data_IF_016540306729
#
_entry.id   IF_016540306729
#
_cell.length_a   1.000
_cell.length_b   1.000
_cell.length_c   1.000
_cell.angle_alpha   90.00
_cell.angle_beta   90.00
_cell.angle_gamma   90.00
#
_symmetry.space_group_name_H-M   'P 1'
#
loop_
_entity.id
_entity.type
_entity.pdbx_description
1 polymer ?
#
# COMPACT_ATOMS: atom_id res chain seq x y z
N UNK A 1 14.34 0.54 15.30
CA UNK A 1 14.22 1.94 15.01
C UNK A 1 13.23 1.29 13.43
N UNK A 2 11.92 2.27 13.28
CA UNK A 2 11.07 1.86 12.13
C UNK A 2 11.09 2.79 11.42
N UNK A 3 11.98 1.96 10.27
CA UNK A 3 12.70 2.52 9.44
C UNK A 3 11.61 1.94 8.14
N UNK A 4 10.42 3.43 8.16
CA UNK A 4 9.33 3.08 7.14
C UNK A 4 9.19 4.42 6.54
N UNK A 5 8.15 4.44 5.40
CA UNK A 5 7.30 5.58 4.94
C UNK A 5 6.23 5.80 5.61
N UNK A 6 5.77 6.71 5.85
CA UNK A 6 4.55 7.09 6.69
C UNK A 6 3.77 8.11 5.72
N UNK A 7 3.82 8.37 4.59
CA UNK A 7 3.15 9.28 3.84
C UNK A 7 3.75 9.93 2.71
N UNK A 8 3.03 10.46 2.01
CA UNK A 8 3.41 11.97 1.09
C UNK A 8 2.50 13.31 1.51
N UNK A 9 3.80 13.86 1.03
CA UNK A 9 3.21 16.10 1.37
C UNK A 9 3.03 15.80 0.72
N UNK A 10 1.52 16.30 -0.31
CA UNK A 10 1.39 16.95 -1.66
C UNK A 10 1.68 18.51 -1.93
N UNK A 11 1.43 19.39 -0.45
CA UNK A 11 1.87 20.46 -0.51
C UNK A 11 3.19 20.64 -0.61
N UNK A 12 3.81 20.20 -0.14
CA UNK A 12 5.76 20.45 0.25
C UNK A 12 6.28 20.83 -0.88
N UNK A 13 6.99 22.10 -1.34
CA UNK A 13 7.33 23.05 -2.27
C UNK A 13 9.16 22.25 -2.43
N UNK A 14 9.49 21.99 -3.23
CA UNK A 14 10.78 21.75 -3.38
C UNK A 14 11.70 22.60 -3.22
N UNK A 15 12.74 22.17 -3.02
CA UNK A 15 14.16 23.28 -3.15
C UNK A 15 14.24 23.65 -4.44
N UNK A 16 14.26 22.72 -5.23
CA UNK A 16 14.54 23.10 -6.95
C UNK A 16 13.79 23.68 -7.61
N UNK A 17 12.76 24.39 -6.98
CA UNK A 17 11.46 24.68 -7.67
C UNK A 17 11.55 25.84 -8.63
N UNK A 18 12.65 26.94 -8.03
CA UNK A 18 12.77 27.95 -8.44
C UNK A 18 14.05 27.75 -9.90
N UNK A 19 14.91 26.58 -9.98
CA UNK A 19 15.26 26.26 -10.76
C UNK A 19 15.37 25.43 -12.19
N UNK A 20 14.11 25.25 -11.54
CA UNK A 20 13.47 23.86 -12.06
C UNK A 20 12.21 24.82 -13.19
N UNK A 21 12.12 26.03 -12.91
CA UNK A 21 11.11 27.12 -13.50
C UNK A 21 11.94 28.34 -14.31
N UNK A 22 12.71 28.28 -14.02
CA UNK A 22 13.74 29.10 -14.73
C UNK A 22 14.00 28.43 -16.09
N UNK A 23 14.70 27.01 -15.82
CA UNK A 23 14.93 26.23 -17.02
C UNK A 23 13.89 25.78 -17.82
N UNK A 24 12.62 25.51 -17.45
CA UNK A 24 11.60 25.28 -17.70
C UNK A 24 11.07 26.85 -18.54
N UNK A 25 11.16 27.99 -17.76
CA UNK A 25 10.61 28.92 -18.73
C UNK A 25 11.82 29.23 -20.39
N UNK A 26 12.76 28.62 -20.09
CA UNK A 26 13.62 28.42 -21.01
C UNK A 26 13.49 28.03 -22.33
N UNK A 27 13.10 27.10 -22.04
CA UNK A 27 12.60 26.06 -22.92
C UNK A 27 11.76 26.53 -24.04
N UNK A 28 12.21 26.75 -25.80
CA UNK A 28 11.39 26.74 -26.47
C UNK A 28 10.30 26.11 -27.10
N UNK A 29 9.30 25.64 -26.32
CA UNK A 29 8.63 24.45 -26.68
C UNK A 29 7.03 24.99 -26.53
N UNK A 30 6.66 25.19 -27.36
CA UNK A 30 4.99 26.37 -27.45
C UNK A 30 3.90 25.38 -26.85
N UNK A 31 4.36 24.29 -27.49
CA UNK A 31 3.29 23.14 -27.29
C UNK A 31 3.36 22.34 -25.96
N UNK A 32 4.47 21.93 -25.16
CA UNK A 32 4.40 21.81 -24.02
C UNK A 32 4.11 22.62 -22.90
N UNK A 33 4.41 24.03 -23.29
CA UNK A 33 3.72 25.30 -22.57
C UNK A 33 2.30 25.60 -22.58
N UNK A 34 1.93 25.57 -23.29
CA UNK A 34 0.45 25.35 -23.60
C UNK A 34 -0.42 24.13 -22.65
N UNK A 35 0.38 23.48 -22.45
CA UNK A 35 -0.57 21.77 -21.34
C UNK A 35 0.26 22.62 -20.61
N UNK A 36 1.17 22.85 -20.38
CA UNK A 36 1.28 22.86 -18.53
C UNK A 36 1.97 24.60 -18.77
N UNK A 37 0.86 25.56 -18.49
CA UNK A 37 1.38 26.76 -18.37
C UNK A 37 2.82 26.73 -17.45
N UNK A 38 2.40 26.40 -15.94
CA UNK A 38 3.32 26.40 -15.13
C UNK A 38 3.71 25.55 -14.51
N UNK A 39 4.96 24.95 -14.39
CA UNK A 39 5.72 23.75 -13.83
C UNK A 39 5.47 24.45 -12.43
N UNK A 40 4.70 23.22 -11.72
CA UNK A 40 4.95 23.21 -10.22
C UNK A 40 5.48 22.03 -9.93
N UNK A 41 7.25 21.89 -8.61
CA UNK A 41 7.77 20.25 -8.46
C UNK A 41 7.27 20.59 -6.82
N UNK A 42 6.15 20.19 -6.73
CA UNK A 42 5.75 20.04 -5.21
C UNK A 42 5.57 18.80 -5.00
N UNK A 43 5.63 18.32 -3.63
CA UNK A 43 5.41 16.81 -3.28
C UNK A 43 6.55 16.27 -2.52
N UNK A 44 6.48 15.70 -1.67
CA UNK A 44 7.95 15.26 -0.80
C UNK A 44 7.54 13.38 -0.09
N UNK A 45 8.20 12.38 -0.11
CA UNK A 45 7.85 11.54 0.76
C UNK A 45 8.10 12.05 2.36
N UNK A 46 7.22 11.46 3.31
CA UNK A 46 7.04 11.23 4.99
C UNK A 46 7.86 10.05 5.09
N UNK A 47 8.58 10.53 6.41
CA UNK A 47 9.25 9.37 7.08
C UNK A 47 8.91 8.91 8.50
N UNK A 48 8.70 7.63 8.99
CA UNK A 48 8.53 7.50 10.58
C UNK A 48 9.57 8.13 11.12
N UNK A 49 9.31 8.68 12.48
CA UNK A 49 10.27 8.69 13.35
C UNK A 49 11.20 10.28 12.60
N UNK A 50 10.65 10.82 12.15
CA UNK A 50 10.77 12.18 11.56
C UNK A 50 10.01 13.12 11.15
N UNK A 51 8.74 12.54 10.91
CA UNK A 51 8.05 13.40 10.08
C UNK A 51 5.83 12.80 11.15
N UNK A 52 6.33 11.73 11.25
CA UNK A 52 4.77 10.58 12.02
C UNK A 52 5.64 9.89 12.62
N UNK A 53 4.89 9.41 13.71
CA UNK A 53 5.38 8.66 14.50
C UNK A 53 4.56 7.08 14.01
N UNK A 54 4.09 6.64 13.26
CA UNK A 54 3.65 5.61 12.71
C UNK A 54 2.99 5.22 10.94
N UNK A 55 3.35 4.64 10.04
CA UNK A 55 3.42 4.60 8.69
C UNK A 55 1.72 5.15 8.39
N UNK A 56 0.61 5.08 9.55
CA UNK A 56 -1.08 5.58 8.89
C UNK A 56 -1.52 5.47 10.17
N UNK A 57 -2.53 6.04 10.31
CA UNK A 57 -3.41 6.37 11.62
C UNK A 57 -4.37 5.22 12.25
N UNK A 58 -4.28 4.07 12.59
CA UNK A 58 -4.90 3.32 13.12
C UNK A 58 -6.35 3.97 13.38
N UNK A 59 -7.71 3.28 12.47
CA UNK A 59 -9.53 3.28 13.00
C UNK A 59 -9.41 3.55 14.33
N UNK A 60 -9.47 4.20 15.15
CA UNK A 60 -10.55 4.21 16.89
C UNK A 60 -12.05 3.35 16.41
N UNK A 61 -12.79 4.26 15.75
CA UNK A 61 -13.74 4.13 16.06
C UNK A 61 -14.51 3.35 15.12
N UNK A 62 -14.48 1.73 15.42
CA UNK A 62 -15.09 0.74 14.24
C UNK A 62 -16.61 0.24 14.77
N UNK A 63 -17.54 0.70 14.60
CA UNK A 63 -18.68 0.02 15.08
C UNK A 63 -19.08 -0.45 14.07
N UNK A 64 -19.41 -2.36 14.52
CA UNK A 64 -19.91 -3.84 13.99
C UNK A 64 -20.91 -4.41 14.70
N UNK A 65 -21.88 -3.52 14.25
CA UNK A 65 -23.36 -3.73 14.54
C UNK A 65 -23.46 -5.10 13.92
N UNK A 66 -24.34 -6.13 15.11
CA UNK A 66 -24.78 -7.51 14.69
C UNK A 66 -25.84 -7.89 15.80
N UNK A 67 -27.15 -8.15 15.18
CA UNK A 67 -28.30 -9.01 15.32
C UNK A 67 -28.52 -10.02 14.76
N UNK A 68 -29.24 -10.90 15.93
CA UNK A 68 -29.89 -12.37 15.67
C UNK A 68 -31.12 -12.62 16.45
N UNK A 69 -32.29 -13.54 15.77
CA UNK A 69 -33.40 -13.13 16.34
C UNK A 69 -33.16 -15.13 16.22
N UNK A 70 -33.79 -15.53 16.83
CA UNK A 70 -34.53 -17.08 16.70
C UNK A 70 -35.78 -17.00 17.43
N UNK A 71 -36.92 -17.57 16.22
CA UNK A 71 -38.16 -17.78 16.53
C UNK A 71 -39.14 -19.10 16.81
N UNK A 72 -39.58 -19.92 17.46
CA UNK A 72 -40.19 -20.94 17.83
C UNK A 72 -41.74 -20.55 16.67
N UNK A 73 -41.59 -21.15 15.74
CA UNK A 73 -43.18 -21.25 14.98
C UNK A 73 -43.71 -22.42 15.51
N UNK A 74 -43.69 -23.46 15.78
CA UNK A 74 -44.25 -24.49 16.14
C UNK A 74 -43.39 -25.28 16.95
N UNK A 75 -44.17 -26.47 17.64
CA UNK A 75 -43.41 -27.33 18.78
C UNK A 75 -41.99 -27.74 17.96
N UNK A 76 -41.94 -27.87 16.97
CA UNK A 76 -40.93 -28.94 16.08
C UNK A 76 -40.12 -27.94 15.25
N UNK A 77 -40.62 -26.68 15.12
CA UNK A 77 -40.18 -25.58 14.20
C UNK A 77 -39.58 -24.35 14.64
N UNK A 78 -37.99 -23.86 14.38
CA UNK A 78 -37.46 -23.07 14.94
C UNK A 78 -37.27 -22.35 13.60
N UNK A 79 -37.54 -20.70 13.54
CA UNK A 79 -36.47 -19.94 12.10
C UNK A 79 -35.84 -19.05 13.06
N UNK A 80 -34.38 -19.25 12.45
CA UNK A 80 -33.29 -18.33 12.96
C UNK A 80 -32.31 -17.21 11.87
N UNK A 81 -32.13 -16.47 12.23
CA UNK A 81 -31.75 -15.47 11.03
C UNK A 81 -30.68 -14.51 11.72
N UNK A 82 -30.10 -14.04 11.06
CA UNK A 82 -29.13 -12.95 11.63
C UNK A 82 -28.26 -11.80 10.51
N UNK A 83 -27.99 -10.77 11.29
CA UNK A 83 -27.44 -9.49 10.05
C UNK A 83 -26.66 -9.22 10.92
N UNK A 84 -25.29 -8.80 10.50
CA UNK A 84 -24.01 -8.43 11.06
C UNK A 84 -23.02 -7.76 10.02
N UNK A 85 -22.12 -6.70 10.70
CA UNK A 85 -21.23 -5.91 9.98
C UNK A 85 -19.72 -6.70 10.79
N UNK A 86 -18.86 -6.94 9.70
CA UNK A 86 -17.84 -7.32 9.94
C UNK A 86 -16.61 -6.64 9.25
N UNK A 87 -15.28 -6.07 10.26
CA UNK A 87 -14.03 -5.73 9.71
C UNK A 87 -13.28 -6.44 8.64
N UNK A 88 -13.56 -6.10 7.57
CA UNK A 88 -12.13 -6.79 6.74
C UNK A 88 -10.60 -6.91 7.62
N UNK A 89 -9.53 -7.56 7.07
CA UNK A 89 -8.50 -7.06 7.28
C UNK A 89 -7.72 -5.64 6.42
N UNK A 90 -7.34 -5.29 7.47
CA UNK A 90 -6.25 -3.29 6.52
C UNK A 90 -4.69 -4.10 6.41
N UNK A 91 -4.59 -3.68 5.14
CA UNK A 91 -2.93 -3.98 4.57
C UNK A 91 -2.26 -5.39 4.73
N UNK A 92 -2.83 -6.35 3.97
CA UNK A 92 -2.15 -7.50 3.51
C UNK A 92 -1.21 -7.70 2.96
N UNK A 93 -0.78 -6.63 1.91
CA UNK A 93 0.35 -6.41 1.44
C UNK A 93 0.71 -4.87 1.53
N UNK A 94 1.63 -5.01 2.31
CA UNK A 94 2.10 -3.92 3.51
C UNK A 94 3.94 -3.67 3.01
N UNK A 95 4.40 -5.03 2.35
CA UNK A 95 5.64 -4.99 2.71
C UNK A 95 6.93 -3.64 1.75
N UNK A 96 6.19 -3.68 0.44
CA UNK A 96 6.40 -3.10 0.10
C UNK A 96 6.84 -1.40 -0.40
N UNK A 97 5.44 -1.45 0.03
CA UNK A 97 5.27 0.33 0.46
C UNK A 97 5.82 0.46 1.36
N UNK A 98 6.03 -0.06 2.62
CA UNK A 98 6.86 0.58 3.90
C UNK A 98 8.22 0.47 4.37
N UNK A 99 9.13 -0.74 2.85
CA UNK A 99 10.20 -0.60 3.11
C UNK A 99 10.98 0.46 1.53
N UNK A 100 10.06 1.19 1.32
CA UNK A 100 10.49 2.39 0.35
C UNK A 100 11.36 3.32 0.49
N UNK A 101 12.40 2.71 -0.27
CA UNK A 101 13.71 3.91 0.43
C UNK A 101 14.74 3.32 0.92
N UNK A 102 14.04 1.97 2.22
CA UNK A 102 14.81 1.03 3.20
C UNK A 102 14.82 -0.13 2.75
N UNK A 103 14.80 -0.49 1.43
CA UNK A 103 14.57 -1.50 0.42
C UNK A 103 15.32 -1.53 -0.96
N UNK A 104 16.59 -1.89 -1.38
CA UNK A 104 16.80 -2.32 -2.55
C UNK A 104 17.19 -3.27 -3.12
N UNK A 105 17.19 -3.68 -4.35
CA UNK A 105 17.09 -4.85 -5.33
C UNK A 105 18.80 -4.36 -6.14
N UNK A 106 19.66 -5.39 -5.56
CA UNK A 106 20.78 -4.80 -7.00
C UNK A 106 20.41 -6.49 -7.79
N UNK A 107 20.51 -6.04 -9.15
CA UNK A 107 20.56 -7.50 -10.06
C UNK A 107 22.00 -7.74 -10.70
N UNK A 108 22.88 -8.92 -10.14
CA UNK A 108 23.69 -8.94 -10.51
C UNK A 108 23.42 -9.89 -12.24
N UNK A 109 23.72 -10.08 -13.01
CA UNK A 109 23.33 -9.97 -14.62
C UNK A 109 24.59 -10.93 -15.02
N UNK A 110 24.46 -12.41 -15.92
CA UNK A 110 25.81 -12.67 -16.82
C UNK A 110 26.36 -11.38 -17.84
N UNK A 111 27.58 -10.92 -17.91
CA UNK A 111 27.61 -10.34 -19.20
C UNK A 111 28.62 -11.36 -20.12
N UNK A 112 28.45 -11.19 -21.30
CA UNK A 112 29.05 -12.03 -22.71
C UNK A 112 30.62 -11.48 -23.02
N UNK A 113 31.07 -12.08 -23.79
CA UNK A 113 32.35 -11.52 -23.94
C UNK A 113 32.25 -10.87 -25.03
N UNK A 114 32.87 -10.26 -26.03
CA UNK A 114 33.10 -10.16 -27.50
C UNK A 114 32.67 -11.09 -28.31
N UNK A 115 32.74 -12.08 -27.99
CA UNK A 115 32.57 -13.85 -28.47
C UNK A 115 31.15 -14.22 -28.64
N UNK A 116 30.54 -13.46 -27.69
CA UNK A 116 29.15 -14.22 -27.16
C UNK A 116 28.88 -14.83 -26.39
N UNK A 117 30.25 -15.36 -25.95
CA UNK A 117 30.25 -16.58 -24.75
C UNK A 117 29.54 -15.81 -23.27
N UNK A 118 28.92 -16.21 -22.70
CA UNK A 118 28.31 -15.87 -21.06
C UNK A 118 30.01 -16.11 -20.62
N UNK A 119 30.22 -14.59 -19.46
CA UNK A 119 31.53 -14.66 -18.53
C UNK A 119 30.62 -15.06 -16.90
N UNK A 120 31.21 -16.41 -16.65
CA UNK A 120 30.96 -17.35 -15.31
C UNK A 120 31.04 -15.53 -14.68
N UNK A 121 29.98 -15.80 -13.39
CA UNK A 121 30.31 -14.66 -12.59
C UNK A 121 29.88 -15.43 -11.35
N UNK A 122 31.22 -15.57 -10.04
CA UNK A 122 30.77 -15.49 -8.83
C UNK A 122 30.60 -14.38 -7.92
N UNK A 123 29.88 -14.90 -6.74
CA UNK A 123 30.05 -13.56 -5.42
C UNK A 123 31.42 -12.77 -5.66
N UNK A 124 32.28 -13.16 -5.14
CA UNK A 124 33.65 -12.70 -5.26
C UNK A 124 33.75 -11.70 -6.71
N UNK A 125 33.48 -11.87 -7.89
CA UNK A 125 33.97 -11.20 -9.33
C UNK A 125 32.82 -10.09 -9.45
N UNK A 126 31.71 -10.54 -9.08
CA UNK A 126 30.35 -9.67 -9.07
C UNK A 126 30.43 -8.53 -8.25
N UNK A 127 30.75 -8.47 -7.19
CA UNK A 127 31.16 -7.32 -5.85
C UNK A 127 31.99 -6.56 -6.24
N UNK A 128 33.27 -7.02 -6.90
CA UNK A 128 34.14 -6.37 -7.49
C UNK A 128 33.67 -5.53 -8.53
N UNK A 129 32.76 -5.50 -9.57
CA UNK A 129 32.54 -4.99 -10.58
C UNK A 129 31.05 -4.17 -10.70
N UNK A 130 30.80 -4.85 -9.63
CA UNK A 130 29.21 -4.02 -9.75
C UNK A 130 28.86 -3.92 -8.02
N UNK A 131 29.45 -2.29 -7.33
CA UNK A 131 28.61 -2.32 -6.00
C UNK A 131 27.12 -3.09 -5.43
N UNK A 132 27.26 -3.68 -3.80
CA UNK A 132 25.67 -3.87 -4.01
C UNK A 132 25.40 -2.30 -3.94
N UNK A 133 24.25 -2.15 -4.10
CA UNK A 133 23.35 -0.63 -3.95
C UNK A 133 22.53 -0.64 -3.19
N UNK A 134 22.94 0.50 -1.84
CA UNK A 134 22.92 0.45 -1.30
C UNK A 134 21.38 1.17 -0.83
N UNK A 135 20.49 1.16 -0.03
CA UNK A 135 19.00 1.84 0.06
C UNK A 135 19.41 3.08 0.80
N UNK A 136 18.88 3.93 0.00
CA UNK A 136 18.30 5.50 0.15
C UNK A 136 18.06 5.86 1.64
N UNK A 137 17.08 4.83 2.04
CA UNK A 137 16.64 5.12 3.26
C UNK A 137 15.89 7.08 3.12
N UNK A 138 15.95 7.92 4.49
CA UNK A 138 15.48 8.92 4.42
C UNK A 138 16.42 9.58 4.16
N UNK A 139 18.28 9.73 3.91
CA UNK A 139 18.76 10.49 3.84
C UNK A 139 18.94 11.51 3.23
N UNK A 140 18.06 11.38 1.85
CA UNK A 140 17.36 12.74 0.94
C UNK A 140 16.33 13.31 1.57
N UNK A 141 16.05 13.15 2.50
CA UNK A 141 14.74 14.12 3.28
C UNK A 141 13.24 13.87 2.37
N UNK A 142 12.96 14.68 2.17
CA UNK A 142 11.44 15.12 1.09
C UNK A 142 11.96 14.78 -0.42
N UNK A 143 13.27 15.07 -0.56
CA UNK A 143 13.71 15.02 -2.13
C UNK A 143 14.04 13.60 -2.32
N UNK A 144 13.57 13.08 -2.00
CA UNK A 144 13.59 10.84 -1.73
C UNK A 144 13.22 10.55 -3.01
N UNK A 145 13.54 9.78 -4.16
CA UNK A 145 12.64 9.59 -5.64
C UNK A 145 12.06 10.63 -5.81
N UNK A 146 12.50 11.68 -6.15
CA UNK A 146 12.28 13.19 -6.70
C UNK A 146 12.16 12.47 -8.19
N UNK A 147 11.04 12.85 -8.96
CA UNK A 147 11.31 12.28 -10.10
C UNK A 147 11.11 11.05 -10.49
N UNK A 148 10.46 10.02 -9.72
CA UNK A 148 10.50 9.00 -10.06
C UNK A 148 8.91 8.30 -9.57
N UNK A 149 8.87 7.13 -10.16
CA UNK A 149 7.05 6.78 -9.45
C UNK A 149 7.51 6.14 -7.88
N UNK A 150 6.56 6.74 -7.35
CA UNK A 150 6.67 6.03 -5.94
C UNK A 150 4.99 5.42 -5.96
N UNK A 151 4.90 4.54 -4.52
CA UNK A 151 3.59 4.50 -3.99
C UNK A 151 3.49 4.32 -2.65
N UNK A 152 2.52 5.01 -1.90
CA UNK A 152 2.60 4.99 -1.17
C UNK A 152 0.81 4.97 -0.14
N UNK A 153 1.10 5.02 1.23
CA UNK A 153 -0.02 4.68 1.99
C UNK A 153 -1.16 5.70 2.05
N UNK A 154 -2.67 5.42 1.70
CA UNK A 154 -3.34 6.22 2.35
C UNK A 154 -2.67 7.06 4.16
N UNK A 155 -2.58 7.71 4.57
CA UNK A 155 -2.53 7.65 5.84
C UNK A 155 -3.81 8.11 6.75
N UNK A 156 -4.80 7.96 6.48
CA UNK A 156 -5.92 7.73 6.67
C UNK A 156 -7.06 6.61 5.97
N UNK A 157 -6.54 5.35 6.69
CA UNK A 157 -7.38 3.71 5.45
C UNK A 157 -8.76 3.92 6.13
N UNK A 158 -9.43 3.65 5.53
CA UNK A 158 -10.59 3.30 5.95
C UNK A 158 -10.89 1.90 6.66
N UNK A 159 -11.24 1.23 7.13
CA UNK A 159 -11.26 -0.11 7.44
C UNK A 159 -12.59 -0.89 6.44
N UNK A 160 -12.23 -1.93 5.73
CA UNK A 160 -13.32 -2.11 4.91
C UNK A 160 -13.92 -3.23 5.75
N UNK A 161 -15.73 -3.29 5.42
CA UNK A 161 -16.83 -3.53 6.02
C UNK A 161 -17.14 -4.61 5.00
N UNK A 162 -17.78 -5.53 5.79
CA UNK A 162 -18.73 -6.79 4.83
C UNK A 162 -20.24 -6.65 5.63
N UNK A 163 -21.35 -6.68 4.92
CA UNK A 163 -22.38 -6.80 5.69
C UNK A 163 -22.61 -8.64 5.13
N UNK A 164 -23.06 -9.26 6.02
CA UNK A 164 -23.35 -10.94 6.22
C UNK A 164 -24.58 -10.93 6.76
N UNK A 165 -25.71 -11.21 6.57
CA UNK A 165 -26.77 -11.88 6.62
C UNK A 165 -27.19 -13.56 6.41
N UNK A 166 -27.81 -14.02 7.22
CA UNK A 166 -28.90 -15.42 6.86
C UNK A 166 -29.92 -15.28 7.80
N UNK A 167 -30.76 -16.23 6.93
CA UNK A 167 -31.78 -16.81 7.78
C UNK A 167 -32.69 -18.52 7.39
N UNK A 168 -32.67 -19.31 8.43
CA UNK A 168 -32.27 -20.53 8.04
C UNK A 168 -33.95 -20.81 9.09
N UNK A 169 -34.26 -22.20 8.77
CA UNK A 169 -35.21 -23.06 9.69
C UNK A 169 -34.77 -24.12 9.26
N UNK A 170 -35.34 -24.40 10.85
CA UNK A 170 -35.17 -26.16 11.79
C UNK A 170 -36.33 -26.66 11.85
N UNK A 171 -36.28 -27.50 11.33
CA UNK A 171 -37.37 -28.48 11.89
C UNK A 171 -37.10 -29.94 12.37
N UNK A 172 -37.87 -30.67 13.43
CA UNK A 172 -37.69 -31.81 13.73
C UNK A 172 -38.70 -32.48 12.96
N UNK A 173 -38.13 -33.74 12.78
CA UNK A 173 -39.10 -34.65 11.92
C UNK A 173 -39.05 -36.02 13.21
N UNK A 174 -40.27 -37.10 13.54
CA UNK A 174 -40.50 -38.31 14.20
C UNK A 174 -39.31 -38.96 13.85
N UNK A 175 -38.76 -39.47 14.75
CA UNK A 175 -37.80 -40.36 14.88
C UNK A 175 -36.26 -39.52 15.32
N UNK A 176 -36.47 -38.48 16.46
CA UNK A 176 -35.24 -37.09 16.51
C UNK A 176 -34.84 -37.03 14.99
N UNK A 177 -34.96 -36.94 14.16
CA UNK A 177 -34.51 -36.35 12.84
C UNK A 177 -34.60 -35.04 12.34
N UNK A 178 -33.67 -34.15 12.28
CA UNK A 178 -33.30 -32.75 12.69
C UNK A 178 -33.10 -32.01 11.12
N UNK A 179 -34.11 -31.78 10.23
CA UNK A 179 -33.55 -30.98 8.90
C UNK A 179 -33.49 -29.46 9.34
N UNK A 180 -32.21 -28.83 8.42
CA UNK A 180 -31.86 -27.64 8.48
C UNK A 180 -31.86 -27.30 7.27
N UNK A 181 -32.53 -25.62 7.14
CA UNK A 181 -32.30 -25.03 6.04
C UNK A 181 -31.78 -23.78 5.80
N UNK A 182 -30.56 -23.24 5.30
CA UNK A 182 -30.18 -21.85 5.38
C UNK A 182 -29.82 -21.85 4.31
#
# INVERSE_FOLDING_TARGET
>A
DNKSVSGFDYAYVQPIQGTVQERYAALNDPALKALVPQLSVKGGLKFVGVDDDQPYKTPKNTFLPRVGFAYQLSSNTVLRGGVGLFAGFLGQRRGDVITSGYAQSTTIGTTFNEFGAPIPRNWDTALLTQPILEPVGNAQGRQTFLGQGLTVFNPEPSVSKQLRWQIGAQHQLPGNWTVEAV
#
